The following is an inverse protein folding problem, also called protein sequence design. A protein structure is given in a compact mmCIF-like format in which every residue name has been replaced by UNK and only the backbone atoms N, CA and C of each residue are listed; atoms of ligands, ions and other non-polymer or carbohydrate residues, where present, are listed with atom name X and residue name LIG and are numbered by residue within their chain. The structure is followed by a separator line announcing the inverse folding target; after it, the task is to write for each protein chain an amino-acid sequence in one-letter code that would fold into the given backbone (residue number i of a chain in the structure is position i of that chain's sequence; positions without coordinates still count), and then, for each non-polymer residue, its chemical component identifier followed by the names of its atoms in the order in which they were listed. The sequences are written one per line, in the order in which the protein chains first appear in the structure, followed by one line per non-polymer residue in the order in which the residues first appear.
data_IF_349232450513
#
_entry.id   IF_349232450513
#
_cell.length_a   1.000
_cell.length_b   1.000
_cell.length_c   1.000
_cell.angle_alpha   90.00
_cell.angle_beta   90.00
_cell.angle_gamma   90.00
#
_symmetry.space_group_name_H-M   'P 1'
#
loop_
_entity.id
_entity.type
_entity.pdbx_description
1 polymer ?
#
# COMPACT_ATOMS: atom_id res chain seq x y z
N UNK A 1 19.72 -36.04 9.99
CA UNK A 1 18.29 -35.15 9.89
C UNK A 1 19.00 -33.93 9.38
N UNK A 2 18.43 -33.90 8.51
CA UNK A 2 18.96 -32.04 7.42
C UNK A 2 18.15 -31.27 8.21
N UNK A 3 18.45 -30.15 8.68
CA UNK A 3 18.04 -28.93 8.73
C UNK A 3 17.78 -28.18 7.73
N UNK A 4 16.69 -28.01 7.29
CA UNK A 4 16.06 -27.06 5.85
C UNK A 4 15.89 -25.46 6.74
N UNK A 5 17.32 -24.93 6.95
CA UNK A 5 17.03 -23.58 7.12
C UNK A 5 16.65 -23.34 5.59
N UNK A 6 15.19 -22.68 5.62
CA UNK A 6 14.81 -22.22 4.30
C UNK A 6 15.61 -20.64 4.58
N UNK A 7 15.90 -20.35 3.53
CA UNK A 7 16.89 -18.06 3.51
C UNK A 7 15.33 -18.11 3.82
N UNK A 8 14.21 -17.86 4.17
CA UNK A 8 12.60 -17.12 3.81
C UNK A 8 12.86 -15.72 3.51
N UNK A 9 12.44 -15.34 2.23
CA UNK A 9 12.81 -13.80 1.80
C UNK A 9 12.30 -12.80 2.84
N UNK A 10 12.84 -11.98 3.25
CA UNK A 10 12.30 -10.71 3.77
C UNK A 10 10.60 -10.17 3.18
N UNK A 11 10.07 -11.01 1.85
CA UNK A 11 8.80 -10.73 1.87
C UNK A 11 8.21 -11.49 2.72
N UNK A 12 8.20 -13.03 2.81
CA UNK A 12 7.40 -14.20 3.38
C UNK A 12 7.28 -13.79 4.98
N UNK A 13 8.49 -13.51 5.71
CA UNK A 13 8.60 -12.78 7.07
C UNK A 13 7.51 -11.31 7.39
N UNK A 14 7.74 -10.88 6.12
CA UNK A 14 6.68 -9.77 6.21
C UNK A 14 5.24 -10.30 6.05
N UNK A 15 5.41 -11.10 4.72
CA UNK A 15 3.34 -11.68 4.23
C UNK A 15 3.30 -12.72 5.68
N UNK A 16 4.00 -12.65 6.58
CA UNK A 16 3.81 -13.79 8.52
C UNK A 16 3.03 -12.93 9.00
N UNK A 17 4.03 -11.98 9.61
CA UNK A 17 3.58 -10.91 10.37
C UNK A 17 2.34 -10.43 10.01
N UNK A 18 2.34 -10.13 8.79
CA UNK A 18 0.69 -9.31 8.32
C UNK A 18 -0.17 -10.34 8.10
N UNK A 19 -0.17 -12.00 8.41
CA UNK A 19 -1.25 -12.58 8.83
C UNK A 19 -1.29 -13.30 10.16
N UNK A 20 -0.37 -13.31 10.93
CA UNK A 20 -0.66 -13.30 12.36
C UNK A 20 -1.13 -12.28 12.87
N UNK A 21 -1.12 -10.38 12.46
CA UNK A 21 -1.89 -9.58 13.30
C UNK A 21 -3.04 -9.75 12.49
N UNK A 22 -4.08 -10.65 11.61
CA UNK A 22 -5.49 -10.83 11.15
C UNK A 22 -5.44 -12.17 12.27
N UNK A 23 -5.31 -12.26 13.52
CA UNK A 23 -5.57 -13.55 13.94
C UNK A 23 -6.81 -12.97 15.23
N UNK A 24 -7.76 -12.31 14.92
CA UNK A 24 -9.04 -12.37 15.63
C UNK A 24 -10.22 -12.08 15.06
N UNK A 25 -11.43 -12.69 14.61
CA UNK A 25 -12.58 -12.38 13.84
C UNK A 25 -12.76 -13.28 12.64
N UNK A 26 -12.57 -14.17 11.82
CA UNK A 26 -13.35 -14.91 10.94
C UNK A 26 -14.47 -14.88 10.97
N UNK A 27 -15.40 -14.01 10.74
CA UNK A 27 -16.74 -13.73 9.96
C UNK A 27 -16.88 -13.56 8.91
N UNK A 28 -17.83 -14.90 8.54
CA UNK A 28 -18.96 -14.75 7.49
C UNK A 28 -18.37 -14.83 5.79
N UNK A 29 -18.18 -15.53 5.06
CA UNK A 29 -18.31 -15.90 3.68
C UNK A 29 -20.20 -15.55 3.66
N UNK A 30 -20.50 -14.43 3.85
CA UNK A 30 -21.49 -14.48 3.32
C UNK A 30 -21.88 -13.10 1.93
N UNK A 31 -21.94 -14.30 1.00
CA UNK A 31 -22.03 -13.68 -0.02
C UNK A 31 -23.83 -13.24 -0.48
N UNK A 32 -23.77 -11.94 -0.15
CA UNK A 32 -24.81 -10.81 -0.24
C UNK A 32 -24.52 -9.45 -1.11
N UNK A 33 -24.95 -9.34 -2.16
CA UNK A 33 -24.34 -8.12 -2.91
C UNK A 33 -23.86 -6.67 -2.64
N UNK A 34 -22.70 -7.03 -2.22
CA UNK A 34 -22.09 -5.76 -2.13
C UNK A 34 -21.34 -4.79 -3.63
N UNK A 35 -22.61 -4.28 -3.90
CA UNK A 35 -22.65 -2.76 -5.10
C UNK A 35 -20.88 -2.91 -4.81
N UNK A 36 -20.23 -2.82 -5.51
CA UNK A 36 -18.42 -2.62 -5.34
C UNK A 36 -18.59 -1.24 -4.55
N UNK A 37 -18.44 -0.89 -3.84
CA UNK A 37 -17.98 0.35 -3.36
C UNK A 37 -17.02 0.82 -3.85
N UNK A 38 -17.08 1.95 -4.91
CA UNK A 38 -16.00 2.75 -5.56
C UNK A 38 -14.80 3.35 -4.47
N UNK A 39 -13.44 2.09 -4.78
CA UNK A 39 -13.07 2.69 -3.57
C UNK A 39 -12.75 4.19 -3.81
N UNK A 40 -13.42 4.48 -2.48
CA UNK A 40 -13.04 6.35 -2.28
C UNK A 40 -11.25 6.66 -2.62
N UNK A 41 -11.45 7.13 -4.26
CA UNK A 41 -9.78 7.38 -4.18
C UNK A 41 -9.49 8.33 -3.11
N UNK A 42 -8.77 8.42 -2.30
CA UNK A 42 -7.89 9.13 -1.55
C UNK A 42 -7.42 10.41 -2.51
N UNK A 43 -8.08 11.14 -1.94
CA UNK A 43 -7.24 12.68 -2.87
C UNK A 43 -6.38 13.25 -2.08
N UNK A 44 -5.33 13.75 -2.91
CA UNK A 44 -4.08 14.49 -2.18
C UNK A 44 -4.46 15.71 -1.83
N UNK A 45 -3.59 15.93 -0.90
CA UNK A 45 -4.29 17.25 0.13
C UNK A 45 -3.22 18.10 -0.96
N UNK A 46 -3.25 19.51 -0.88
CA UNK A 46 -2.79 20.73 -1.53
C UNK A 46 -1.30 21.03 -0.39
N UNK A 47 -0.48 21.09 -0.87
CA UNK A 47 0.64 21.42 -0.31
C UNK A 47 0.77 22.44 0.97
N UNK A 48 1.24 21.27 1.60
CA UNK A 48 1.37 22.54 3.21
C UNK A 48 2.23 23.34 3.22
N UNK A 49 3.21 23.61 2.25
CA UNK A 49 4.48 25.03 2.18
C UNK A 49 5.72 24.36 2.77
N UNK A 50 5.58 23.06 3.32
CA UNK A 50 6.99 22.47 4.51
C UNK A 50 7.42 21.33 3.72
N UNK A 51 8.69 21.45 3.14
CA UNK A 51 8.86 20.72 1.98
C UNK A 51 9.31 19.23 2.39
N UNK A 52 9.80 18.87 3.68
CA UNK A 52 10.06 17.64 4.45
C UNK A 52 8.40 16.89 4.09
N UNK A 53 7.10 17.50 5.08
CA UNK A 53 5.92 17.29 4.69
C UNK A 53 5.59 16.87 2.62
N UNK A 54 5.77 17.72 2.27
CA UNK A 54 5.52 17.60 0.56
C UNK A 54 6.04 16.64 0.11
N UNK A 55 7.33 16.52 0.03
CA UNK A 55 7.87 15.76 -0.05
C UNK A 55 7.47 13.82 0.24
N UNK A 56 7.28 13.77 1.62
CA UNK A 56 6.44 12.52 2.01
C UNK A 56 5.06 12.47 0.90
N UNK A 57 3.80 13.42 1.10
CA UNK A 57 2.37 13.53 0.56
C UNK A 57 3.37 13.44 -0.60
N UNK A 58 3.88 13.55 -1.76
CA UNK A 58 4.19 13.34 -2.94
C UNK A 58 4.81 12.21 -3.00
N UNK A 59 5.84 11.39 -2.35
CA UNK A 59 6.42 10.23 -2.48
C UNK A 59 4.84 9.13 -2.26
N UNK A 60 4.36 9.23 -1.37
CA UNK A 60 3.29 8.53 -0.89
C UNK A 60 1.86 8.18 -1.94
N UNK A 61 1.38 9.50 -2.46
CA UNK A 61 0.48 9.74 -3.23
C UNK A 61 1.25 9.07 -4.69
N UNK A 62 2.56 9.08 -4.79
CA UNK A 62 3.29 8.53 -6.21
C UNK A 62 2.96 7.06 -6.23
N UNK A 63 3.13 6.55 -4.84
CA UNK A 63 3.41 4.99 -5.05
C UNK A 63 1.69 4.06 -5.00
N UNK A 64 1.30 5.40 -4.13
CA UNK A 64 -0.55 5.14 -4.57
C UNK A 64 -1.25 5.03 -5.83
N UNK A 65 -0.87 5.86 -6.63
CA UNK A 65 -1.14 6.42 -8.08
C UNK A 65 -0.98 4.95 -8.93
N UNK A 66 0.19 4.42 -8.46
CA UNK A 66 1.19 3.66 -9.35
C UNK A 66 0.62 2.11 -9.08
N UNK A 67 -0.12 1.99 -7.94
CA UNK A 67 -0.85 0.84 -7.42
C UNK A 67 -2.02 1.03 -7.82
N UNK A 68 -2.99 2.07 -8.32
CA UNK A 68 -4.08 1.77 -8.69
C UNK A 68 -4.34 1.82 -9.86
N UNK A 69 -3.10 2.51 -10.47
CA UNK A 69 -3.16 2.23 -12.08
C UNK A 69 -2.88 0.35 -12.46
N UNK A 70 -2.25 -0.23 -11.56
CA UNK A 70 -1.18 -1.61 -11.46
C UNK A 70 -3.33 -2.59 -11.20
N UNK A 71 -3.76 -1.53 -10.55
CA UNK A 71 -4.60 -2.68 -10.29
C UNK A 71 -6.34 -2.46 -11.34
N UNK A 72 -6.37 -1.09 -11.55
CA UNK A 72 -7.15 -1.39 -13.23
C UNK A 72 -6.61 -2.02 -14.40
N UNK A 73 -5.63 -2.58 -14.91
CA UNK A 73 -4.61 -2.97 -15.51
C UNK A 73 -4.94 -4.38 -15.20
N UNK A 74 -4.84 -4.93 -13.94
CA UNK A 74 -5.26 -6.37 -13.40
C UNK A 74 -6.44 -6.42 -13.10
N UNK A 75 -7.67 -5.80 -12.97
CA UNK A 75 -9.15 -6.05 -13.37
C UNK A 75 -9.13 -6.20 -14.59
N UNK A 76 -8.19 -5.76 -15.55
CA UNK A 76 -8.90 -5.96 -17.24
C UNK A 76 -8.03 -7.51 -17.46
N UNK A 77 -8.54 -8.82 -17.30
CA UNK A 77 -8.31 -9.67 -17.07
C UNK A 77 -8.18 -10.49 -18.60
N UNK A 78 -8.62 -9.60 -20.14
CA UNK A 78 -8.48 -10.08 -21.09
C UNK A 78 -7.05 -10.12 -22.18
N UNK A 79 -6.17 -8.97 -21.34
CA UNK A 79 -4.86 -8.85 -22.03
C UNK A 79 -3.53 -9.18 -21.67
N UNK A 80 -3.66 -9.42 -20.30
CA UNK A 80 -2.09 -8.80 -19.61
C UNK A 80 -1.24 -10.10 -18.74
N UNK A 81 -2.00 -11.07 -19.42
CA UNK A 81 -0.80 -12.55 -18.34
C UNK A 81 0.39 -13.07 -18.89
N UNK A 82 0.78 -12.35 -20.29
CA UNK A 82 2.25 -12.19 -20.12
C UNK A 82 3.24 -11.52 -19.50
N UNK A 83 2.59 -10.31 -18.61
CA UNK A 83 3.05 -9.36 -18.09
C UNK A 83 2.97 -9.68 -16.27
N UNK A 84 2.31 -10.91 -16.02
CA UNK A 84 2.73 -11.03 -14.47
C UNK A 84 3.60 -11.02 -13.85
N UNK A 85 4.67 -11.50 -14.44
CA UNK A 85 6.39 -11.42 -13.19
C UNK A 85 6.50 -10.04 -13.45
N UNK A 86 6.42 -9.36 -14.27
CA UNK A 86 6.43 -7.71 -14.15
C UNK A 86 5.75 -7.32 -12.98
N UNK A 87 4.30 -7.18 -12.92
CA UNK A 87 3.63 -6.95 -12.36
C UNK A 87 3.75 -7.14 -10.72
N UNK A 88 4.23 -8.54 -10.87
CA UNK A 88 4.57 -8.91 -9.54
C UNK A 88 6.02 -7.97 -8.54
N UNK A 89 6.55 -7.98 -9.88
CA UNK A 89 8.13 -7.28 -9.48
C UNK A 89 7.64 -5.94 -9.12
N UNK A 90 6.60 -5.08 -9.82
CA UNK A 90 6.48 -3.90 -9.65
C UNK A 90 5.62 -3.46 -8.37
N UNK A 91 4.80 -4.59 -7.85
CA UNK A 91 3.93 -4.58 -6.97
C UNK A 91 5.13 -4.96 -5.50
N UNK A 92 6.17 -5.87 -5.35
CA UNK A 92 7.08 -5.78 -4.65
C UNK A 92 7.95 -5.14 -4.20
N UNK A 93 8.46 -4.28 -5.47
CA UNK A 93 8.86 -2.79 -5.31
C UNK A 93 7.96 -1.94 -4.32
N UNK A 94 7.20 -1.88 -4.72
CA UNK A 94 5.93 -0.70 -4.22
C UNK A 94 5.98 -1.17 -2.64
N UNK A 95 5.77 -2.41 -2.32
CA UNK A 95 6.21 -2.53 -0.83
C UNK A 95 7.28 -2.70 -0.51
N UNK A 96 8.32 -2.25 -0.28
CA UNK A 96 10.03 -2.49 -0.36
C UNK A 96 9.55 -0.04 0.26
N UNK A 97 9.11 0.30 -1.21
CA UNK A 97 8.73 1.68 -0.95
C UNK A 97 7.74 2.56 0.25
N UNK A 98 7.14 1.48 0.45
CA UNK A 98 5.82 1.81 1.58
C UNK A 98 6.41 1.64 2.80
N UNK A 99 7.15 0.43 2.82
CA UNK A 99 7.76 0.20 3.80
C UNK A 99 8.78 1.65 4.61
N UNK A 100 9.54 1.67 3.39
CA UNK A 100 10.28 2.78 3.47
C UNK A 100 9.81 4.07 4.27
N UNK A 101 8.50 4.35 3.21
CA UNK A 101 7.79 5.62 3.41
C UNK A 101 7.26 5.52 4.86
N UNK A 102 6.82 4.61 5.07
CA UNK A 102 6.19 4.30 6.49
C UNK A 102 7.24 4.41 7.80
N UNK A 103 8.36 3.83 7.37
CA UNK A 103 9.53 3.77 7.96
C UNK A 103 9.99 5.46 8.95
N UNK A 104 9.59 6.50 7.67
CA UNK A 104 9.82 7.79 7.81
C UNK A 104 8.36 8.91 8.31
N UNK A 105 7.62 7.82 8.44
CA UNK A 105 6.16 8.64 8.84
C UNK A 105 6.36 9.32 10.03
N UNK A 106 6.90 8.74 11.01
CA UNK A 106 7.19 9.03 12.45
C UNK A 106 8.02 10.71 12.67
N UNK A 107 8.77 10.35 12.01
CA UNK A 107 9.85 11.78 11.80
C UNK A 107 9.07 12.59 10.50
N UNK A 108 8.20 12.66 10.14
CA UNK A 108 7.90 13.37 9.36
C UNK A 108 6.66 13.94 9.89
N UNK A 109 6.40 13.08 10.33
CA UNK A 109 4.31 14.08 11.86
C UNK A 109 5.09 14.36 12.89
N UNK A 110 6.28 14.50 13.44
CA UNK A 110 6.76 15.12 14.84
C UNK A 110 7.46 16.48 13.69
N UNK A 111 8.24 16.29 12.57
CA UNK A 111 8.48 17.93 12.30
C UNK A 111 7.51 18.32 11.33
N UNK A 112 6.29 17.70 11.03
CA UNK A 112 4.86 18.90 10.66
C UNK A 112 4.48 19.57 12.22
N UNK A 113 4.54 18.44 13.27
CA UNK A 113 3.81 18.89 14.47
C UNK A 113 4.76 20.19 14.80
N UNK A 114 6.05 20.19 14.49
CA UNK A 114 6.71 21.53 15.20
C UNK A 114 6.82 22.35 14.41
N UNK A 115 5.50 23.17 13.59
CA UNK A 115 6.13 24.08 12.45
C UNK A 115 5.39 25.40 13.09
N UNK A 116 5.63 26.28 12.74
CA UNK A 116 5.43 27.63 13.60
C UNK A 116 4.72 28.68 12.08
N UNK A 117 3.75 29.26 12.25
CA UNK A 117 2.61 29.28 13.10
C UNK A 117 1.79 27.89 13.21
N UNK A 118 1.33 26.92 14.46
CA UNK A 118 0.21 26.26 14.68
C UNK A 118 -0.78 25.57 13.35
N UNK A 119 -1.35 27.07 12.94
CA UNK A 119 -2.05 26.62 11.51
C UNK A 119 -1.47 25.60 10.13
N UNK A 120 -0.44 25.91 10.26
CA UNK A 120 0.71 25.60 9.33
C UNK A 120 1.10 24.11 9.66
N UNK A 121 0.94 23.98 11.15
CA UNK A 121 1.55 22.48 11.74
C UNK A 121 0.28 21.63 11.59
N UNK A 122 -0.95 22.05 11.86
CA UNK A 122 -2.48 21.73 11.74
C UNK A 122 -2.07 21.07 9.70
N UNK A 123 -1.87 22.02 8.82
CA UNK A 123 -2.04 22.05 7.80
C UNK A 123 -0.91 20.34 7.03
N UNK A 124 0.17 20.60 7.71
CA UNK A 124 0.97 19.65 7.70
C UNK A 124 1.03 18.45 7.90
N UNK A 125 0.35 18.45 9.35
CA UNK A 125 0.23 17.43 9.83
C UNK A 125 -0.91 16.55 9.46
N UNK A 126 -2.15 16.97 9.06
CA UNK A 126 -3.39 16.37 8.23
C UNK A 126 -2.87 16.09 6.81
N UNK A 127 -1.80 16.46 6.56
CA UNK A 127 -1.64 16.17 5.13
C UNK A 127 -0.45 14.69 4.94
N UNK A 128 0.32 15.14 6.34
CA UNK A 128 1.28 13.59 6.57
C UNK A 128 0.62 12.62 7.01
N UNK A 129 -0.73 12.72 7.91
CA UNK A 129 -1.82 11.62 7.99
C UNK A 129 -2.59 11.39 6.74
N UNK A 130 -2.61 12.10 5.73
CA UNK A 130 -3.36 11.48 4.55
C UNK A 130 -2.47 10.76 4.17
N UNK A 131 -1.43 11.37 3.54
CA UNK A 131 0.12 10.46 3.12
C UNK A 131 -0.37 8.60 3.76
N UNK A 132 0.09 8.77 5.01
CA UNK A 132 -0.09 7.60 5.90
C UNK A 132 -0.93 6.86 5.62
N UNK A 133 -2.09 7.09 5.39
CA UNK A 133 -3.74 6.66 5.40
C UNK A 133 -3.55 5.88 3.65
N UNK A 134 -2.65 6.38 2.46
CA UNK A 134 -2.68 6.21 1.07
C UNK A 134 -1.88 5.04 1.61
N UNK A 135 -0.52 4.49 2.09
CA UNK A 135 0.42 3.76 2.08
C UNK A 135 -0.22 2.34 2.24
N UNK A 136 -0.76 3.19 3.55
CA UNK A 136 -1.53 1.94 4.86
C UNK A 136 -2.80 1.29 3.79
N UNK A 137 -3.34 1.89 2.87
CA UNK A 137 -4.15 1.46 2.05
C UNK A 137 -3.58 0.65 1.02
N UNK A 138 -2.70 0.78 -0.19
CA UNK A 138 -1.52 0.71 -0.70
C UNK A 138 -0.91 -1.12 -0.19
N UNK A 139 -0.60 -1.13 1.00
CA UNK A 139 0.03 -1.70 2.14
C UNK A 139 -1.11 -3.17 1.91
N UNK A 140 -2.08 -2.59 2.20
CA UNK A 140 -2.54 -3.50 2.17
C UNK A 140 -4.11 -4.66 0.83
N UNK A 141 -3.66 -3.41 -0.33
CA UNK A 141 -4.27 -4.23 -1.55
C UNK A 141 -3.53 -4.81 -1.96
N UNK A 142 -1.97 -4.73 -1.96
CA UNK A 142 -1.03 -5.56 -2.54
C UNK A 142 -1.55 -7.09 -3.02
N UNK A 143 -1.76 -7.53 -1.32
CA UNK A 143 -1.83 -9.33 -1.02
C UNK A 143 -2.83 -9.46 -2.14
N UNK A 144 -4.13 -8.71 -1.86
CA UNK A 144 -5.29 -9.10 -3.05
C UNK A 144 -5.06 -9.33 -4.86
N UNK A 145 -3.97 -8.41 -4.94
CA UNK A 145 -3.66 -8.09 -6.51
C UNK A 145 -2.08 -9.14 -7.15
N UNK A 146 -1.88 -9.92 -5.93
CA UNK A 146 -0.85 -10.87 -5.98
C UNK A 146 -1.62 -12.14 -6.44
N UNK A 147 -2.41 -12.46 -5.17
CA UNK A 147 -3.52 -13.55 -5.14
C UNK A 147 -4.61 -13.50 -6.21
N UNK A 148 -4.59 -12.24 -7.21
CA UNK A 148 -5.40 -12.08 -8.70
C UNK A 148 -4.41 -12.23 -9.60
N UNK A 149 -3.39 -11.82 -9.80
CA UNK A 149 -2.45 -12.65 -10.28
C UNK A 149 -1.97 -14.32 -10.51
N UNK A 150 -1.49 -14.71 -9.40
CA UNK A 150 -1.71 -16.35 -9.43
C UNK A 150 -2.89 -16.80 -9.84
N UNK A 151 -4.45 -16.17 -9.67
CA UNK A 151 -5.62 -16.95 -10.16
C UNK A 151 -5.59 -17.05 -11.43
N UNK A 152 -4.81 -15.57 -12.34
CA UNK A 152 -4.58 -15.18 -13.69
C UNK A 152 -3.72 -16.69 -14.28
N UNK A 153 -2.79 -16.82 -13.97
CA UNK A 153 -1.70 -17.76 -13.93
C UNK A 153 -1.94 -19.23 -14.44
N UNK A 154 -2.77 -19.38 -13.39
CA UNK A 154 -3.74 -20.79 -13.13
C UNK A 154 -4.73 -20.93 -14.31
N UNK A 155 -5.10 -20.06 -14.57
CA UNK A 155 -5.99 -20.07 -16.26
C UNK A 155 -5.75 -19.96 -17.21
N UNK A 156 -4.01 -20.24 -17.28
CA UNK A 156 -3.49 -20.50 -18.59
C UNK A 156 -3.30 -21.51 -18.63
#
# INVERSE_FOLDING_TARGET
MKKITSNLSTVTKVLMIALLMTGVSVDSFAQKDKKAKKEKVIKKPASAGHAATDNFVNSSFDVYERNQKLSNKLSDAAGNVADAGKVKNDLEAQLKEITGLLGKSKDVLAKAKAITPKTNAMKAGKAANAAVKVLNATQKAIPAQLDQIKAQEAKK
#
